data_IF_628558868318
#
_entry.id   IF_628558868318
#
_cell.length_a   1.000
_cell.length_b   1.000
_cell.length_c   1.000
_cell.angle_alpha   90.00
_cell.angle_beta   90.00
_cell.angle_gamma   90.00
#
_symmetry.space_group_name_H-M   'P 1'
#
loop_
_entity.id
_entity.type
_entity.pdbx_description
1 polymer ?
#
# COMPACT_ATOMS: atom_id res chain seq x y z
N UNK A 1 -23.69 12.71 -14.49
CA UNK A 1 -22.25 12.47 -14.35
C UNK A 1 -22.20 11.31 -14.44
N UNK A 2 -22.00 10.49 -14.90
CA UNK A 2 -21.82 9.19 -15.02
C UNK A 2 -20.31 8.66 -15.03
N UNK A 3 -19.74 8.29 -14.17
CA UNK A 3 -18.65 8.05 -13.91
C UNK A 3 -18.06 6.25 -14.24
N UNK A 4 -17.50 5.92 -15.11
CA UNK A 4 -17.69 4.56 -15.77
C UNK A 4 -17.09 3.49 -14.15
N UNK A 5 -17.72 2.13 -14.04
CA UNK A 5 -17.55 1.82 -12.98
C UNK A 5 -15.53 1.20 -12.80
N UNK A 6 -15.36 0.82 -14.67
CA UNK A 6 -13.96 0.47 -14.69
C UNK A 6 -12.91 1.90 -14.56
N UNK A 7 -13.49 3.12 -14.03
CA UNK A 7 -12.43 4.02 -14.14
C UNK A 7 -12.62 3.95 -12.62
N UNK A 8 -13.50 3.77 -11.67
CA UNK A 8 -13.22 3.77 -10.57
C UNK A 8 -12.43 2.76 -9.68
N UNK A 9 -12.64 1.48 -9.85
CA UNK A 9 -11.62 0.32 -9.29
C UNK A 9 -10.12 0.86 -10.00
N UNK A 10 -9.60 1.40 -11.14
CA UNK A 10 -8.65 1.52 -11.46
C UNK A 10 -7.88 2.41 -10.58
N UNK A 11 -8.30 3.57 -10.40
CA UNK A 11 -8.07 4.93 -9.02
C UNK A 11 -8.17 4.43 -7.68
N UNK A 12 -9.29 3.80 -7.37
CA UNK A 12 -8.95 3.14 -5.98
C UNK A 12 -7.70 2.15 -5.79
N UNK A 13 -7.52 1.31 -7.21
CA UNK A 13 -6.44 0.05 -7.12
C UNK A 13 -5.34 0.81 -6.49
N UNK A 14 -4.81 1.79 -7.35
CA UNK A 14 -3.50 2.78 -7.85
C UNK A 14 -3.67 3.60 -6.06
N UNK A 15 -4.33 4.19 -5.83
CA UNK A 15 -4.42 4.55 -4.31
C UNK A 15 -4.03 4.08 -3.07
N UNK A 16 -4.81 2.88 -3.04
CA UNK A 16 -4.55 1.56 -2.10
C UNK A 16 -2.84 1.48 -1.91
N UNK A 17 -2.13 1.26 -3.57
CA UNK A 17 -0.76 0.88 -3.39
C UNK A 17 0.36 1.99 -3.24
N UNK A 18 -0.33 2.89 -3.66
CA UNK A 18 0.72 4.19 -2.98
C UNK A 18 0.70 4.15 -1.27
N UNK A 19 -0.85 4.33 -0.43
CA UNK A 19 -1.22 4.57 0.76
C UNK A 19 -0.21 3.55 1.62
N UNK A 20 -0.27 2.33 1.14
CA UNK A 20 0.60 1.41 1.79
C UNK A 20 2.21 0.90 1.67
N UNK A 21 2.99 1.93 0.72
CA UNK A 21 3.72 1.68 0.28
C UNK A 21 4.38 0.50 -0.51
N UNK A 22 3.53 -0.19 -1.14
CA UNK A 22 3.79 -0.78 -3.04
C UNK A 22 4.21 -0.10 -3.65
N UNK A 23 4.24 1.47 -4.18
CA UNK A 23 4.00 1.93 -4.56
C UNK A 23 4.52 3.64 -4.39
N UNK A 24 5.70 3.78 -5.32
CA UNK A 24 6.24 5.34 -4.82
C UNK A 24 4.66 6.50 -4.94
N UNK A 25 5.00 7.33 -4.28
CA UNK A 25 3.90 8.48 -3.97
C UNK A 25 4.22 9.65 -4.87
N UNK A 26 4.37 9.73 -6.33
CA UNK A 26 4.93 10.15 -7.22
C UNK A 26 4.47 12.06 -6.61
N UNK A 27 5.64 13.13 -6.51
CA UNK A 27 5.56 14.04 -6.17
C UNK A 27 4.93 15.15 -6.84
N UNK A 28 4.79 15.31 -8.28
CA UNK A 28 4.38 15.73 -9.13
C UNK A 28 2.58 15.45 -9.94
N UNK A 29 1.85 14.58 -9.56
CA UNK A 29 0.25 14.47 -9.38
C UNK A 29 0.59 13.50 -10.74
N UNK A 30 1.52 13.35 -11.54
CA UNK A 30 1.82 12.42 -12.75
C UNK A 30 0.99 11.38 -12.17
N UNK A 31 -0.31 10.67 -11.90
CA UNK A 31 -0.80 9.37 -11.81
C UNK A 31 -0.51 8.96 -13.34
N UNK A 32 -0.23 9.75 -14.45
CA UNK A 32 -0.58 9.46 -16.14
C UNK A 32 0.75 8.86 -16.37
N UNK A 33 1.74 9.13 -16.02
CA UNK A 33 3.55 8.31 -16.12
C UNK A 33 3.82 6.73 -15.56
N UNK A 34 2.51 6.24 -14.99
CA UNK A 34 2.60 4.26 -14.51
C UNK A 34 2.68 3.69 -15.88
N UNK A 35 3.46 2.52 -15.60
CA UNK A 35 3.25 1.88 -16.18
C UNK A 35 2.80 0.49 -16.47
N UNK A 36 1.78 0.04 -16.68
CA UNK A 36 1.24 -1.47 -16.58
C UNK A 36 1.91 -2.25 -16.08
N UNK A 37 2.94 -2.67 -15.86
CA UNK A 37 4.16 -3.57 -15.29
C UNK A 37 4.35 -3.25 -14.29
N UNK A 38 4.69 -1.42 -14.11
CA UNK A 38 5.32 -1.41 -12.16
C UNK A 38 3.49 -1.51 -11.80
N UNK A 39 2.49 -1.60 -11.92
CA UNK A 39 0.82 -1.85 -11.07
C UNK A 39 0.84 -2.90 -11.26
N UNK A 40 1.24 -4.04 -11.83
CA UNK A 40 1.16 -5.68 -11.86
C UNK A 40 2.89 -5.53 -10.49
N UNK A 41 3.64 -5.40 -11.06
CA UNK A 41 4.73 -5.64 -9.93
C UNK A 41 4.11 -5.10 -8.45
N UNK A 42 3.53 -3.81 -8.39
CA UNK A 42 3.10 -3.50 -7.07
C UNK A 42 1.88 -4.72 -6.33
N UNK A 43 1.12 -4.85 -7.06
CA UNK A 43 0.03 -6.09 -6.42
C UNK A 43 0.43 -7.25 -6.68
N UNK A 44 1.37 -7.79 -6.80
CA UNK A 44 2.38 -9.20 -7.04
C UNK A 44 2.82 -8.91 -5.43
N UNK A 45 3.63 -7.57 -5.05
CA UNK A 45 4.19 -7.55 -3.82
C UNK A 45 2.93 -7.74 -2.59
N UNK A 46 1.57 -6.67 -2.88
CA UNK A 46 0.97 -6.53 -1.53
C UNK A 46 0.42 -7.96 -1.42
N UNK A 47 -0.46 -8.68 -2.45
CA UNK A 47 -0.36 -10.15 -2.58
C UNK A 47 0.43 -11.00 -1.91
N UNK A 48 1.85 -11.09 -2.06
CA UNK A 48 2.60 -11.79 -1.49
C UNK A 48 2.70 -11.51 0.15
N UNK A 49 2.45 -10.17 0.41
CA UNK A 49 2.56 -9.53 1.96
C UNK A 49 0.88 -10.28 2.47
N UNK A 50 0.13 -10.26 1.66
CA UNK A 50 -1.43 -11.01 2.25
C UNK A 50 -1.45 -11.89 2.30
N UNK A 51 -0.35 -12.86 1.76
CA UNK A 51 -0.11 -14.34 1.58
C UNK A 51 -1.10 -14.78 0.59
N UNK A 52 -1.87 -14.19 -0.50
CA UNK A 52 -2.25 -14.43 -1.43
C UNK A 52 -1.74 -14.94 -2.86
N UNK A 53 -1.90 -15.79 -3.65
CA UNK A 53 -1.37 -16.05 -5.04
C UNK A 53 -0.90 -14.54 -5.96
N UNK A 54 0.57 -14.58 -6.18
CA UNK A 54 1.26 -13.37 -7.03
C UNK A 54 0.79 -13.26 -8.20
N UNK A 55 -0.65 -12.91 -8.21
CA UNK A 55 -0.90 -13.32 -9.93
C UNK A 55 -0.81 -11.73 -10.72
N UNK A 56 -0.71 -10.58 -9.74
CA UNK A 56 -0.77 -9.52 -10.30
C UNK A 56 -1.75 -8.62 -10.80
N UNK A 57 -2.84 -9.50 -10.42
CA UNK A 57 -4.31 -9.09 -10.83
C UNK A 57 -5.17 -8.90 -10.09
N UNK A 58 -6.15 -7.72 -10.19
CA UNK A 58 -7.49 -7.41 -9.20
C UNK A 58 -8.26 -8.71 -9.65
N UNK A 59 -8.14 -10.06 -8.90
CA UNK A 59 -9.08 -10.90 -9.03
C UNK A 59 -10.03 -11.15 -7.38
N UNK A 60 -10.85 -12.01 -7.53
CA UNK A 60 -11.70 -11.75 -6.58
C UNK A 60 -11.10 -12.05 -5.15
N UNK A 61 -10.26 -12.78 -4.69
CA UNK A 61 -9.61 -12.28 -3.92
C UNK A 61 -8.92 -10.98 -3.38
N UNK A 62 -8.17 -10.93 -4.29
CA UNK A 62 -7.38 -9.43 -4.12
C UNK A 62 -8.28 -8.30 -3.85
N UNK A 63 -9.72 -8.48 -4.74
CA UNK A 63 -10.83 -7.17 -4.49
C UNK A 63 -11.66 -7.67 -3.07
N UNK A 64 -11.51 -8.61 -2.70
CA UNK A 64 -12.62 -8.98 -1.05
C UNK A 64 -11.11 -8.29 -0.24
N UNK A 65 -9.86 -8.21 -0.57
CA UNK A 65 -8.87 -7.72 0.68
C UNK A 65 -8.58 -6.10 0.52
N UNK A 66 -8.47 -5.82 -0.71
CA UNK A 66 -9.13 -4.33 -0.92
C UNK A 66 -10.44 -3.77 -0.29
N UNK A 67 -11.20 -4.42 0.28
CA UNK A 67 -12.20 -3.74 1.02
C UNK A 67 -12.36 -4.41 2.22
N UNK A 68 -11.41 -4.71 2.80
CA UNK A 68 -11.08 -5.11 4.24
C UNK A 68 -10.77 -3.75 5.18
N UNK A 69 -11.86 -3.68 6.11
CA UNK A 69 -10.93 -1.72 6.52
C UNK A 69 -9.92 -2.95 6.83
N UNK A 70 -8.44 -1.94 7.63
CA UNK A 70 -7.77 -2.37 8.10
C UNK A 70 -6.93 -0.70 8.89
N UNK A 71 -5.62 -1.44 9.72
CA UNK A 71 -4.72 -0.57 9.74
C UNK A 71 -4.28 0.53 9.07
N UNK A 72 -4.31 1.90 8.99
CA UNK A 72 -3.40 3.21 8.15
C UNK A 72 -1.85 2.80 8.27
N UNK A 73 -1.39 2.11 8.71
CA UNK A 73 0.18 1.81 8.64
C UNK A 73 0.48 1.67 7.50
N UNK A 74 1.34 2.13 7.00
CA UNK A 74 2.50 1.48 5.70
C UNK A 74 2.64 -0.20 5.58
N UNK A 75 2.53 -1.11 4.67
CA UNK A 75 3.00 -2.22 4.89
C UNK A 75 4.44 -2.25 4.61
N UNK A 76 5.02 -1.65 3.94
CA UNK A 76 6.44 -1.34 3.48
C UNK A 76 7.12 -0.21 3.51
N UNK A 77 8.13 -0.16 4.59
CA UNK A 77 8.93 1.41 5.00
C UNK A 77 9.04 1.48 3.16
N UNK A 78 8.57 3.01 3.37
CA UNK A 78 9.04 3.71 1.91
C UNK A 78 10.65 4.05 1.68
N UNK A 79 10.92 4.46 0.96
CA UNK A 79 12.08 4.18 0.68
C UNK A 79 12.98 4.72 1.56
N UNK A 80 13.95 5.01 1.85
CA UNK A 80 14.82 5.52 3.48
C UNK A 80 14.72 7.47 2.74
N UNK A 81 13.98 8.10 3.48
CA UNK A 81 13.77 9.54 3.28
C UNK A 81 15.34 10.09 3.02
N UNK A 82 15.86 11.22 2.16
CA UNK A 82 17.23 11.51 2.83
C UNK A 82 17.54 12.27 4.03
N UNK A 83 16.42 12.71 5.03
CA UNK A 83 16.20 13.15 6.09
C UNK A 83 15.93 11.72 7.03
N UNK A 84 16.47 11.62 7.96
CA UNK A 84 16.11 10.53 9.20
C UNK A 84 15.28 10.83 9.72
N UNK A 85 13.31 9.99 9.71
CA UNK A 85 12.47 10.25 10.43
C UNK A 85 12.70 10.35 12.22
N UNK A 86 12.15 11.12 12.85
CA UNK A 86 12.42 11.29 14.62
C UNK A 86 11.38 10.59 15.60
N UNK A 87 10.98 9.12 14.46
CA UNK A 87 10.06 8.25 15.03
C UNK A 87 10.60 6.59 15.05
N UNK A 88 10.15 6.15 16.23
CA UNK A 88 10.66 4.50 16.07
C UNK A 88 10.10 3.91 14.63
N UNK A 89 10.70 3.48 14.41
CA UNK A 89 10.31 2.73 13.01
C UNK A 89 9.96 1.02 13.77
N UNK A 90 9.47 0.36 12.53
CA UNK A 90 8.40 -0.49 12.72
C UNK A 90 9.72 -2.00 13.53
N UNK A 91 9.34 -2.61 14.39
CA UNK A 91 9.65 -3.78 15.35
C UNK A 91 10.81 -3.24 16.69
N UNK A 92 10.57 -1.65 17.04
CA UNK A 92 10.98 -1.54 18.30
C UNK A 92 10.39 -2.56 19.32
N UNK A 93 10.86 -3.01 19.70
CA UNK A 93 10.13 -3.75 21.24
C UNK A 93 10.04 -2.83 22.48
N UNK A 94 9.67 -2.60 23.08
CA UNK A 94 9.85 -2.14 24.77
C UNK A 94 10.64 -3.18 25.23
N UNK A 95 11.55 -2.24 25.79
CA UNK A 95 12.77 -3.36 26.71
C UNK A 95 12.18 -4.20 28.25
N UNK A 96 10.96 -3.45 28.52
CA UNK A 96 10.77 -3.50 29.62
C UNK A 96 8.82 -3.86 29.40
N UNK A 97 8.43 -4.80 30.51
CA UNK A 97 7.16 -5.60 30.00
C UNK A 97 5.81 -4.50 30.79
N UNK A 98 6.09 -3.60 31.76
CA UNK A 98 5.31 -3.09 32.27
C UNK A 98 4.97 -1.49 31.72
N UNK A 99 4.11 -1.94 31.12
CA UNK A 99 3.63 -0.86 30.23
C UNK A 99 2.27 0.47 30.91
N UNK A 100 2.26 1.32 30.88
CA UNK A 100 1.50 2.35 31.95
C UNK A 100 0.67 3.45 30.08
N UNK A 101 -0.24 3.55 30.29
CA UNK A 101 -0.79 4.34 29.80
C UNK A 101 -1.92 5.80 30.11
N UNK A 102 -2.13 6.37 29.23
CA UNK A 102 -3.35 7.87 29.48
C UNK A 102 -4.02 7.90 28.42
#
# INVERSE_FOLDING_TARGET
MHRSPRGFLTAFKQRYLMEYGYMDKSKDGAFALRTEESVRRSLEAMQRFAGLPATGRLDAATKRLLATPRCGLPDLEAERPRRTKRFALHGSKWPYTTLTWR
#
